data_IF_997603720004
#
_entry.id   IF_997603720004
#
_cell.length_a   1.000
_cell.length_b   1.000
_cell.length_c   1.000
_cell.angle_alpha   90.00
_cell.angle_beta   90.00
_cell.angle_gamma   90.00
#
_symmetry.space_group_name_H-M   'P 1'
#
loop_
_entity.id
_entity.type
_entity.pdbx_description
1 polymer ?
#
# COMPACT_ATOMS: atom_id res chain seq x y z
N UNK A 1 27.76 -40.97 51.13
CA UNK A 1 27.72 -39.92 49.80
C UNK A 1 28.33 -41.02 48.55
N UNK A 2 27.12 -40.40 47.87
CA UNK A 2 26.82 -41.62 46.73
C UNK A 2 27.30 -40.18 45.38
N UNK A 3 28.26 -39.91 44.87
CA UNK A 3 28.37 -38.89 43.43
C UNK A 3 27.80 -40.26 42.38
N UNK A 4 26.76 -39.77 41.85
CA UNK A 4 26.24 -40.10 40.96
C UNK A 4 26.77 -39.07 39.31
N UNK A 5 28.17 -40.08 39.25
CA UNK A 5 28.63 -39.65 37.89
C UNK A 5 27.56 -40.28 36.87
N UNK A 6 26.91 -38.84 36.30
CA UNK A 6 26.48 -38.74 34.50
C UNK A 6 27.70 -39.51 33.64
N UNK A 7 27.37 -40.53 32.96
CA UNK A 7 28.27 -41.06 32.32
C UNK A 7 27.99 -40.06 30.61
N UNK A 8 29.07 -39.85 30.02
CA UNK A 8 28.82 -38.89 29.10
C UNK A 8 27.54 -39.64 27.74
N UNK A 9 27.41 -41.28 27.78
CA UNK A 9 26.18 -41.65 27.54
C UNK A 9 24.99 -41.37 27.99
N UNK A 10 24.93 -41.38 29.11
CA UNK A 10 23.74 -40.43 29.92
C UNK A 10 23.08 -39.00 29.66
N UNK A 11 24.35 -38.42 29.60
CA UNK A 11 24.37 -36.86 29.52
C UNK A 11 23.76 -36.60 27.90
N UNK A 12 24.16 -37.72 26.87
CA UNK A 12 24.13 -37.17 25.26
C UNK A 12 22.64 -37.44 25.30
N UNK A 13 21.97 -38.72 25.93
CA UNK A 13 20.77 -39.15 25.73
C UNK A 13 19.92 -38.38 26.90
N UNK A 14 20.20 -37.47 27.54
CA UNK A 14 18.81 -37.03 28.26
C UNK A 14 19.01 -35.53 27.63
N UNK A 15 20.17 -34.91 27.18
CA UNK A 15 20.64 -33.72 26.67
C UNK A 15 19.83 -33.71 25.08
N UNK A 16 19.94 -34.83 24.46
CA UNK A 16 19.46 -34.92 23.28
C UNK A 16 17.76 -34.66 22.72
N UNK A 17 17.10 -35.23 23.88
CA UNK A 17 15.78 -34.88 23.81
C UNK A 17 14.99 -33.52 24.40
N UNK A 18 15.71 -32.47 25.05
CA UNK A 18 16.08 -31.29 25.60
C UNK A 18 16.09 -30.53 24.46
N UNK A 19 16.58 -30.39 23.52
CA UNK A 19 17.09 -29.39 22.16
C UNK A 19 15.74 -29.67 21.56
N UNK A 20 15.01 -31.17 21.31
CA UNK A 20 14.02 -31.40 20.23
C UNK A 20 12.43 -30.82 21.41
N UNK A 21 12.35 -30.45 22.62
CA UNK A 21 11.45 -30.11 23.37
C UNK A 21 11.90 -28.73 23.12
N UNK A 22 12.67 -28.16 23.80
CA UNK A 22 12.69 -26.86 23.23
C UNK A 22 12.25 -25.97 21.95
N UNK A 23 12.86 -26.63 21.01
CA UNK A 23 12.21 -26.40 19.68
C UNK A 23 10.69 -26.23 19.49
N UNK A 24 9.95 -27.48 20.17
CA UNK A 24 8.89 -27.96 19.93
C UNK A 24 7.90 -26.77 20.73
N UNK A 25 8.88 -26.72 21.75
CA UNK A 25 7.88 -25.37 22.58
C UNK A 25 8.14 -24.11 22.67
N UNK A 26 9.31 -23.71 21.23
CA UNK A 26 8.91 -22.54 20.92
C UNK A 26 7.88 -22.50 19.48
N UNK A 27 7.79 -23.87 18.90
CA UNK A 27 6.85 -23.70 18.06
C UNK A 27 5.44 -23.66 18.51
N UNK A 28 5.43 -24.48 19.60
CA UNK A 28 3.67 -24.00 20.32
C UNK A 28 3.45 -22.89 20.85
N UNK A 29 4.61 -22.28 21.17
CA UNK A 29 4.54 -20.93 21.94
C UNK A 29 4.06 -20.03 20.85
N UNK A 30 4.71 -20.14 19.55
CA UNK A 30 4.26 -19.11 18.48
C UNK A 30 3.20 -19.43 18.24
N UNK A 31 2.12 -20.78 18.54
CA UNK A 31 0.80 -21.01 17.52
C UNK A 31 -0.40 -21.03 19.03
N UNK A 32 0.62 -20.61 19.98
CA UNK A 32 -0.91 -20.48 21.21
C UNK A 32 -0.44 -19.27 21.80
N UNK A 33 -0.38 -18.00 21.50
CA UNK A 33 -0.49 -16.96 21.58
C UNK A 33 -1.16 -15.93 20.71
N UNK A 34 -1.46 -16.19 19.77
CA UNK A 34 -2.15 -14.85 18.84
C UNK A 34 -3.35 -16.04 18.24
N UNK A 35 -4.58 -15.21 17.71
CA UNK A 35 -5.21 -15.26 17.06
C UNK A 35 -4.67 -14.95 15.58
N UNK A 36 -4.41 -15.95 14.53
CA UNK A 36 -4.27 -15.21 13.04
C UNK A 36 -4.62 -13.94 12.68
N UNK A 37 -6.02 -13.36 13.42
CA UNK A 37 -6.52 -12.03 12.97
C UNK A 37 -6.16 -11.23 14.51
N UNK A 38 -5.05 -11.28 15.23
CA UNK A 38 -5.20 -10.47 16.94
C UNK A 38 -4.18 -9.61 15.83
N UNK A 39 -4.63 -8.26 16.21
CA UNK A 39 -4.21 -7.16 16.25
C UNK A 39 -2.70 -6.92 16.92
N UNK A 40 -1.88 -6.51 15.62
CA UNK A 40 -0.04 -7.01 15.82
C UNK A 40 0.36 -5.27 16.79
N UNK A 41 0.90 -5.63 17.65
CA UNK A 41 1.99 -4.38 18.04
C UNK A 41 2.45 -3.84 16.76
N UNK A 42 2.17 -2.30 16.76
CA UNK A 42 2.40 -1.48 15.64
C UNK A 42 4.29 -1.18 16.03
N UNK A 43 4.78 -0.78 14.98
CA UNK A 43 6.56 -1.05 15.18
C UNK A 43 6.84 0.01 15.56
N UNK A 44 6.04 1.49 15.81
CA UNK A 44 6.28 2.60 16.59
C UNK A 44 4.49 3.22 17.41
N UNK A 45 4.82 4.09 18.64
CA UNK A 45 3.61 4.10 19.03
C UNK A 45 2.39 4.99 18.51
N UNK A 46 1.52 4.52 18.21
CA UNK A 46 0.47 5.26 17.50
C UNK A 46 0.21 6.96 17.81
N UNK A 47 0.10 7.75 17.24
CA UNK A 47 0.01 9.13 17.53
C UNK A 47 -1.50 9.41 16.98
N UNK A 48 -1.93 8.88 16.28
CA UNK A 48 -3.56 9.09 16.46
C UNK A 48 -4.41 8.03 17.20
N UNK A 49 -5.54 8.59 17.52
CA UNK A 49 -6.43 7.77 18.06
C UNK A 49 -7.45 7.04 17.50
N UNK A 50 -7.94 7.88 16.29
CA UNK A 50 -9.10 7.60 15.37
C UNK A 50 -8.61 7.92 14.21
N UNK A 51 -9.50 7.62 13.19
CA UNK A 51 -9.16 7.80 12.03
C UNK A 51 -10.36 7.56 10.74
N UNK A 52 -10.74 8.12 9.86
CA UNK A 52 -11.44 8.21 9.03
C UNK A 52 -10.67 8.17 7.94
N UNK A 53 -11.13 7.00 7.11
CA UNK A 53 -11.04 6.26 5.58
C UNK A 53 -12.03 6.82 4.82
N UNK A 54 -12.21 7.42 4.06
CA UNK A 54 -12.75 7.11 2.60
C UNK A 54 -12.13 6.72 1.87
N UNK A 55 -12.88 5.91 0.89
CA UNK A 55 -12.13 5.33 -0.13
C UNK A 55 -13.50 5.51 -1.52
N UNK A 56 -13.11 6.42 -2.20
CA UNK A 56 -13.76 7.12 -3.67
C UNK A 56 -13.84 5.88 -4.48
N UNK A 57 -14.52 4.80 -4.17
CA UNK A 57 -14.79 3.96 -5.67
C UNK A 57 -15.84 5.05 -6.90
N UNK A 58 -14.95 5.48 -7.96
CA UNK A 58 -15.65 5.95 -8.90
C UNK A 58 -15.58 7.33 -8.76
N UNK A 59 -14.77 7.77 -7.64
CA UNK A 59 -14.67 9.08 -7.41
C UNK A 59 -13.82 10.14 -8.82
N UNK A 60 -13.53 11.22 -7.92
CA UNK A 60 -13.01 12.16 -9.08
C UNK A 60 -11.25 11.76 -9.65
N UNK A 61 -10.63 12.24 -10.64
CA UNK A 61 -9.61 11.48 -10.95
C UNK A 61 -8.59 12.23 -10.36
N UNK A 62 -7.68 11.33 -10.16
CA UNK A 62 -6.48 12.15 -9.16
C UNK A 62 -5.71 13.49 -10.13
N UNK A 63 -5.62 12.98 -11.45
CA UNK A 63 -5.23 14.07 -12.41
C UNK A 63 -5.62 15.22 -12.28
N UNK A 64 -7.17 14.85 -11.72
CA UNK A 64 -7.74 16.81 -11.89
C UNK A 64 -8.23 17.03 -10.61
N UNK A 65 -7.63 16.79 -9.28
CA UNK A 65 -8.20 16.83 -8.24
C UNK A 65 -6.78 17.30 -7.03
N UNK A 66 -5.67 16.66 -7.35
CA UNK A 66 -4.59 16.55 -5.82
C UNK A 66 -2.96 17.08 -6.97
N UNK A 67 -3.17 15.81 -8.48
CA UNK A 67 -1.71 15.43 -8.98
C UNK A 67 -1.68 16.12 -10.41
N UNK A 68 -1.48 17.48 -10.46
CA UNK A 68 -1.72 17.84 -11.85
C UNK A 68 -0.31 17.52 -12.63
N UNK A 69 -0.37 16.83 -14.04
CA UNK A 69 0.08 16.46 -14.68
C UNK A 69 0.40 17.39 -16.02
N UNK A 70 1.19 18.52 -15.82
CA UNK A 70 1.57 19.58 -17.22
C UNK A 70 1.69 19.39 -18.62
N UNK A 71 2.44 18.17 -18.71
CA UNK A 71 2.67 17.38 -19.78
C UNK A 71 1.45 16.68 -20.61
N UNK A 72 0.59 16.28 -19.74
CA UNK A 72 -0.56 16.09 -20.38
C UNK A 72 -1.47 16.90 -21.05
N UNK A 73 -1.66 18.14 -20.32
CA UNK A 73 -2.17 19.11 -20.53
C UNK A 73 -2.05 19.48 -22.01
N UNK A 74 -0.23 19.75 -22.24
CA UNK A 74 0.41 20.04 -23.60
C UNK A 74 0.25 18.91 -24.38
N UNK A 75 -0.21 18.08 -24.38
CA UNK A 75 -0.74 16.76 -25.31
C UNK A 75 -2.24 16.47 -25.24
N UNK A 76 -3.17 17.39 -25.00
CA UNK A 76 -4.54 17.06 -25.02
C UNK A 76 -5.24 17.30 -26.20
N UNK A 77 -5.69 16.01 -26.57
CA UNK A 77 -6.19 16.01 -27.65
C UNK A 77 -5.52 15.11 -28.54
N UNK A 78 -3.98 15.08 -28.40
CA UNK A 78 -3.25 14.07 -29.18
C UNK A 78 -3.47 12.78 -28.92
N UNK A 79 -2.87 11.74 -29.96
CA UNK A 79 -2.89 10.60 -30.06
C UNK A 79 -1.95 10.27 -28.97
N UNK A 80 -2.07 8.77 -28.38
CA UNK A 80 -0.55 8.20 -27.44
C UNK A 80 -0.05 8.27 -28.39
N UNK A 81 1.39 8.90 -28.13
CA UNK A 81 2.77 8.21 -28.52
C UNK A 81 3.00 6.57 -28.58
N UNK A 82 3.22 6.21 -29.65
CA UNK A 82 3.21 4.11 -30.28
C UNK A 82 4.61 4.44 -29.12
N UNK A 83 5.50 4.67 -29.02
CA UNK A 83 6.22 3.94 -27.72
C UNK A 83 5.70 3.95 -26.33
N UNK A 84 4.62 4.54 -25.69
CA UNK A 84 3.76 4.24 -24.72
C UNK A 84 3.41 3.88 -24.99
N UNK A 85 2.31 3.35 -25.71
CA UNK A 85 1.01 2.36 -26.42
C UNK A 85 1.29 1.07 -26.42
N UNK A 86 2.59 0.66 -26.80
CA UNK A 86 2.76 -0.37 -26.93
C UNK A 86 3.56 -0.86 -25.47
N UNK A 87 3.71 -0.40 -24.46
CA UNK A 87 3.71 -0.72 -23.00
C UNK A 87 2.45 -0.55 -22.11
N UNK A 88 1.77 -0.16 -22.90
CA UNK A 88 0.70 -0.40 -21.81
C UNK A 88 -0.39 -1.79 -21.87
N UNK A 89 -0.94 -2.40 -20.63
CA UNK A 89 -1.91 -3.09 -20.67
C UNK A 89 -2.79 -3.10 -21.00
N UNK A 90 -3.42 -4.57 -21.92
CA UNK A 90 -4.69 -4.68 -22.78
C UNK A 90 -5.94 -3.89 -21.86
N UNK A 91 -6.60 -3.30 -22.44
CA UNK A 91 -7.61 -2.90 -21.35
C UNK A 91 -9.08 -3.90 -22.40
N UNK A 92 -10.03 -4.03 -21.55
CA UNK A 92 -11.16 -4.82 -22.12
C UNK A 92 -11.27 -4.42 -23.35
N UNK A 93 -11.43 -3.04 -23.48
CA UNK A 93 -11.72 -2.67 -25.13
C UNK A 93 -10.58 -2.84 -26.10
N UNK A 94 -9.10 -2.77 -25.65
CA UNK A 94 -8.25 -3.18 -26.23
C UNK A 94 -7.79 -1.66 -27.22
N UNK A 95 -8.55 -0.27 -26.81
CA UNK A 95 -8.54 0.96 -27.19
C UNK A 95 -7.88 1.94 -26.42
N UNK A 96 -7.12 2.27 -27.02
CA UNK A 96 -6.67 3.70 -26.21
C UNK A 96 -6.83 4.98 -27.01
N UNK A 97 -7.88 5.76 -26.54
CA UNK A 97 -8.26 6.98 -27.16
C UNK A 97 -7.41 8.34 -26.98
N UNK A 98 -7.29 9.21 -27.42
CA UNK A 98 -6.72 10.47 -27.06
C UNK A 98 -6.54 11.12 -25.90
N UNK A 99 -5.14 11.22 -25.58
CA UNK A 99 -4.80 12.06 -24.43
C UNK A 99 -5.92 13.16 -23.70
N UNK A 100 -6.05 12.84 -22.86
CA UNK A 100 -7.32 13.97 -21.79
C UNK A 100 -6.64 14.86 -21.10
N UNK A 101 -5.80 15.87 -21.45
CA UNK A 101 -5.66 17.01 -20.37
C UNK A 101 -6.78 17.09 -19.40
N UNK A 102 -6.50 17.71 -17.89
CA UNK A 102 -7.08 18.08 -17.20
C UNK A 102 -7.97 19.06 -17.55
N UNK A 103 -9.74 19.32 -18.04
CA UNK A 103 -9.76 20.11 -17.85
C UNK A 103 -9.88 21.55 -16.70
N UNK A 104 -9.68 20.88 -15.47
CA UNK A 104 -10.01 22.18 -14.62
C UNK A 104 -8.62 22.81 -14.38
N UNK A 105 -8.63 24.46 -13.26
CA UNK A 105 -7.43 25.03 -13.44
C UNK A 105 -6.95 24.24 -12.10
N UNK A 106 -5.75 24.75 -12.02
CA UNK A 106 -4.88 24.68 -10.81
C UNK A 106 -4.69 25.86 -10.04
N UNK A 107 -4.31 25.85 -8.81
CA UNK A 107 -3.84 26.83 -7.92
C UNK A 107 -2.70 26.25 -6.76
N UNK A 108 -1.58 26.98 -6.48
CA UNK A 108 -0.77 26.30 -5.23
C UNK A 108 -1.37 27.28 -4.17
N UNK A 109 -1.58 26.45 -3.30
CA UNK A 109 -2.07 27.21 -1.71
C UNK A 109 -1.30 26.94 -0.79
N UNK A 110 -1.43 27.36 0.13
CA UNK A 110 -0.77 27.70 1.48
C UNK A 110 0.96 27.55 1.05
N UNK A 111 1.52 27.71 2.27
CA UNK A 111 2.99 28.05 2.02
C UNK A 111 3.99 26.46 1.93
N UNK A 112 3.25 25.43 1.87
CA UNK A 112 3.46 24.00 0.97
C UNK A 112 3.43 24.09 -0.01
N UNK A 113 2.71 25.21 -1.17
CA UNK A 113 2.37 25.31 -2.28
C UNK A 113 2.00 24.16 -2.99
N UNK A 114 1.00 23.67 -2.11
CA UNK A 114 0.30 22.28 -2.73
C UNK A 114 -0.74 22.64 -3.70
N UNK A 115 -0.45 22.12 -4.90
CA UNK A 115 -1.54 22.45 -6.13
C UNK A 115 -2.92 21.58 -6.16
N UNK A 116 -3.75 22.36 -6.35
CA UNK A 116 -5.07 21.63 -5.66
C UNK A 116 -5.82 22.60 -7.40
N UNK A 117 -6.89 21.44 -7.47
CA UNK A 117 -8.26 21.51 -8.14
C UNK A 117 -8.60 22.57 -7.94
N UNK A 118 -9.70 23.65 -8.56
CA UNK A 118 -10.42 24.69 -8.45
C UNK A 118 -11.49 23.53 -7.88
N UNK A 119 -12.07 23.13 -8.18
CA UNK A 119 -12.75 21.80 -8.05
C UNK A 119 -12.80 21.92 -6.23
N UNK A 120 -12.20 22.19 -5.51
CA UNK A 120 -11.95 21.94 -4.40
C UNK A 120 -11.56 23.28 -3.33
N UNK A 121 -12.46 24.42 -3.77
CA UNK A 121 -12.15 25.66 -3.02
C UNK A 121 -11.65 26.17 -1.56
N UNK A 122 -12.60 24.80 -1.08
CA UNK A 122 -12.71 24.91 0.36
C UNK A 122 -11.66 24.21 1.02
N UNK A 123 -11.59 23.20 0.44
CA UNK A 123 -10.51 22.11 0.97
C UNK A 123 -8.97 22.97 0.66
N UNK A 124 -9.09 23.33 -0.85
CA UNK A 124 -7.73 24.28 -0.63
C UNK A 124 -7.13 25.41 0.04
N UNK A 125 -8.16 25.87 1.23
CA UNK A 125 -7.57 26.73 2.24
C UNK A 125 -7.29 25.82 3.45
N UNK A 126 -7.09 24.48 3.29
CA UNK A 126 -6.23 23.89 4.61
C UNK A 126 -5.32 23.17 3.82
N UNK A 127 -4.59 23.72 2.61
CA UNK A 127 -3.18 23.13 2.29
C UNK A 127 -2.53 22.72 3.11
N UNK A 128 -1.94 23.28 4.00
CA UNK A 128 -0.44 23.12 4.71
C UNK A 128 -0.82 22.21 6.31
N UNK A 129 -1.98 21.81 6.01
CA UNK A 129 -2.49 20.46 6.74
C UNK A 129 -3.01 19.37 6.07
N UNK A 130 -2.84 18.97 5.00
CA UNK A 130 -2.49 18.67 3.98
C UNK A 130 -1.83 17.52 3.42
N UNK A 131 -1.34 16.46 3.86
CA UNK A 131 0.02 15.36 3.06
C UNK A 131 -0.80 14.79 1.78
N UNK A 132 -0.10 14.92 0.74
CA UNK A 132 -0.58 14.69 -0.76
C UNK A 132 0.82 13.44 -0.86
N UNK A 133 -0.03 12.17 -1.25
CA UNK A 133 0.82 11.33 -1.38
C UNK A 133 0.78 11.05 -2.98
N UNK A 134 1.80 11.48 -3.90
CA UNK A 134 2.26 11.39 -5.72
C UNK A 134 3.05 9.94 -5.65
N UNK A 135 3.47 9.33 -5.08
CA UNK A 135 4.13 8.68 -5.13
C UNK A 135 3.74 7.01 -4.93
N UNK A 136 2.75 6.57 -5.27
CA UNK A 136 1.71 5.49 -5.30
C UNK A 136 1.59 5.24 -6.82
N UNK A 137 2.14 3.97 -6.92
CA UNK A 137 2.63 3.68 -8.38
C UNK A 137 1.07 1.86 -8.28
N UNK A 138 0.72 1.47 -9.03
CA UNK A 138 0.12 0.91 -9.42
C UNK A 138 0.62 -0.47 -10.49
N UNK A 139 0.40 -1.81 -10.46
CA UNK A 139 0.75 -2.40 -11.80
C UNK A 139 -0.13 -2.84 -12.74
N UNK A 140 -1.44 -2.58 -12.18
CA UNK A 140 -2.59 -2.50 -12.97
C UNK A 140 -3.43 -1.79 -13.01
N UNK A 141 -4.07 -1.52 -14.77
CA UNK A 141 -4.79 -0.59 -15.25
C UNK A 141 -5.89 -0.56 -15.32
N UNK A 142 -6.78 -1.87 -14.87
CA UNK A 142 -8.00 -2.12 -14.51
C UNK A 142 -8.96 -1.91 -13.25
N UNK A 143 -9.85 -0.85 -12.93
CA UNK A 143 -10.42 -0.61 -11.68
C UNK A 143 -10.58 -1.83 -10.46
N UNK A 144 -10.97 -3.08 -10.77
CA UNK A 144 -11.80 -3.93 -9.79
C UNK A 144 -10.20 -5.02 -9.23
N UNK A 145 -9.20 -4.89 -10.24
CA UNK A 145 -7.69 -5.64 -9.48
C UNK A 145 -7.22 -4.65 -9.23
N UNK A 146 -7.42 -3.11 -9.50
CA UNK A 146 -6.77 -2.41 -8.53
C UNK A 146 -7.17 -2.09 -7.12
N UNK A 147 -8.42 -2.40 -7.35
CA UNK A 147 -9.24 -1.85 -5.63
C UNK A 147 -8.62 -3.41 -4.81
N UNK A 148 -8.68 -4.04 -5.22
CA UNK A 148 -7.99 -5.49 -4.46
C UNK A 148 -6.21 -5.29 -4.00
N UNK A 149 -5.68 -5.37 -5.19
CA UNK A 149 -4.44 -4.44 -4.61
C UNK A 149 -3.79 -3.33 -4.05
N UNK A 150 -5.17 -2.66 -3.57
CA UNK A 150 -4.39 -1.30 -2.73
C UNK A 150 -5.53 -1.73 -1.27
N UNK A 151 -6.56 -3.00 -1.51
CA UNK A 151 -6.99 -3.38 0.23
C UNK A 151 -6.47 -4.66 0.38
N UNK A 152 -5.87 -5.49 -0.24
CA UNK A 152 -5.34 -6.98 0.03
C UNK A 152 -3.64 -6.74 -0.52
N UNK A 153 -2.90 -6.06 -0.73
CA UNK A 153 -1.73 -5.77 -1.42
C UNK A 153 -1.71 -6.90 -2.58
N UNK A 154 -2.57 -7.40 -3.46
CA UNK A 154 -2.64 -8.45 -4.31
C UNK A 154 -3.42 -8.49 -5.68
N UNK A 155 -3.44 -8.46 -6.47
CA UNK A 155 -4.40 -8.38 -7.50
C UNK A 155 -4.96 -9.43 -8.20
N UNK A 156 -5.07 -10.50 -7.55
CA UNK A 156 -5.96 -11.86 -7.71
C UNK A 156 -5.80 -11.99 -5.83
N UNK A 157 -6.99 -12.88 -6.01
CA UNK A 157 -7.48 -13.97 -5.00
C UNK A 157 -6.57 -15.44 -5.07
N UNK A 158 -5.81 -15.88 -4.24
CA UNK A 158 -5.66 -17.21 -4.32
C UNK A 158 -6.87 -18.11 -4.28
#
# INVERSE_FOLDING_TARGET
MFSHHLSRRQLLRTSSWGFGALAAASLLADESTSSPLATRAPHFAPRATRVIHLFMNGGPSQIDTFDPKPKLVELDGQELPKSLKDQLQPTQRNRVGKLLGSPFRFGKYGESGVEISELFPHVARHADDLCVIRSMVGEVANHSPGLLLTNCGHATLP
#
